data_IF_158688481897
#
_entry.id   IF_158688481897
#
_cell.length_a   1.000
_cell.length_b   1.000
_cell.length_c   1.000
_cell.angle_alpha   90.00
_cell.angle_beta   90.00
_cell.angle_gamma   90.00
#
_symmetry.space_group_name_H-M   'P 1'
#
loop_
_entity.id
_entity.type
_entity.pdbx_description
1 polymer ?
#
# COMPACT_ATOMS: atom_id res chain seq x y z
N UNK A 1 -14.78 10.25 -5.04
CA UNK A 1 -13.65 10.22 -4.66
C UNK A 1 -12.83 8.77 -5.60
N UNK A 2 -11.89 8.93 -6.27
CA UNK A 2 -11.33 7.92 -6.92
C UNK A 2 -11.69 6.06 -6.35
N UNK A 3 -10.93 5.73 -5.38
CA UNK A 3 -11.05 5.00 -4.53
C UNK A 3 -12.55 4.30 -4.58
N UNK A 4 -13.63 5.15 -4.11
CA UNK A 4 -14.84 4.85 -4.22
C UNK A 4 -15.47 4.59 -5.76
N UNK A 5 -15.16 5.14 -6.86
CA UNK A 5 -15.58 4.44 -8.10
C UNK A 5 -14.47 3.14 -8.10
N UNK A 6 -13.58 3.48 -7.85
CA UNK A 6 -12.81 1.79 -8.09
C UNK A 6 -13.39 0.79 -7.06
N UNK A 7 -13.80 0.89 -5.99
CA UNK A 7 -14.43 0.10 -5.21
C UNK A 7 -16.08 -0.60 -5.38
N UNK A 8 -16.54 0.25 -6.27
CA UNK A 8 -17.69 0.27 -6.97
C UNK A 8 -17.88 -0.39 -8.09
N UNK A 9 -17.08 0.06 -9.13
CA UNK A 9 -16.97 -0.28 -10.46
C UNK A 9 -15.36 -1.29 -10.96
N UNK A 10 -15.06 -1.72 -9.88
CA UNK A 10 -14.08 -2.40 -10.38
C UNK A 10 -13.00 -2.16 -11.33
N UNK A 11 -12.31 -2.62 -12.30
CA UNK A 11 -11.64 -2.43 -13.29
C UNK A 11 -11.98 -1.53 -14.16
N UNK A 12 -13.48 -1.38 -14.39
CA UNK A 12 -14.77 -0.48 -15.25
C UNK A 12 -14.65 0.84 -14.68
N UNK A 13 -14.11 1.52 -13.27
CA UNK A 13 -13.92 2.94 -12.85
C UNK A 13 -13.73 3.63 -14.17
N UNK A 14 -13.06 3.95 -14.78
CA UNK A 14 -12.37 4.34 -15.85
C UNK A 14 -13.45 4.84 -16.70
N UNK A 15 -14.96 4.07 -16.87
CA UNK A 15 -15.68 4.46 -17.82
C UNK A 15 -16.70 5.68 -17.52
N UNK A 16 -16.17 5.72 -15.77
CA UNK A 16 -17.29 6.71 -14.95
C UNK A 16 -16.36 8.15 -14.47
N UNK A 17 -15.05 7.92 -14.79
CA UNK A 17 -14.40 9.48 -14.65
C UNK A 17 -13.71 9.51 -15.86
N UNK A 18 -13.09 10.85 -15.87
CA UNK A 18 -11.87 11.74 -17.08
C UNK A 18 -10.66 11.91 -15.86
N UNK A 19 -9.50 10.95 -16.00
CA UNK A 19 -8.58 11.37 -15.04
C UNK A 19 -7.78 12.55 -15.46
N UNK A 20 -8.46 13.46 -17.04
CA UNK A 20 -7.54 14.45 -17.12
C UNK A 20 -7.60 15.62 -16.22
N UNK A 21 -6.05 16.68 -15.85
CA UNK A 21 -6.53 17.44 -15.17
C UNK A 21 -6.61 17.08 -13.34
N UNK A 22 -6.13 15.63 -13.22
CA UNK A 22 -6.01 15.39 -11.94
C UNK A 22 -4.59 15.19 -11.37
N UNK A 23 -3.99 15.36 -10.16
CA UNK A 23 -2.67 15.33 -9.92
C UNK A 23 -2.35 13.87 -9.94
N UNK A 24 -1.07 13.41 -9.99
CA UNK A 24 -0.25 12.06 -10.21
C UNK A 24 -1.12 11.44 -9.03
N UNK A 25 -1.25 9.97 -9.55
CA UNK A 25 -1.51 9.00 -8.73
C UNK A 25 -1.20 7.36 -8.61
N UNK A 26 -1.14 6.69 -7.80
CA UNK A 26 -1.27 5.02 -8.06
C UNK A 26 -2.51 4.68 -7.40
N UNK A 27 -3.14 3.71 -8.11
CA UNK A 27 -4.83 3.36 -8.04
C UNK A 27 -4.43 1.68 -7.66
N UNK A 28 -4.46 1.02 -6.90
CA UNK A 28 -4.51 -0.49 -6.72
C UNK A 28 -5.93 -1.23 -6.63
N UNK A 29 -6.08 -1.89 -7.40
CA UNK A 29 -7.61 -2.79 -7.51
C UNK A 29 -7.56 -4.36 -7.13
N UNK A 30 -7.46 -4.83 -5.91
CA UNK A 30 -7.77 -6.14 -5.78
C UNK A 30 -8.51 -6.55 -5.52
N UNK A 31 -9.06 -7.81 -6.60
CA UNK A 31 -10.50 -8.43 -6.83
C UNK A 31 -10.28 -10.16 -6.52
N UNK A 32 -11.24 -10.99 -6.49
CA UNK A 32 -11.05 -12.69 -6.02
C UNK A 32 -9.99 -12.99 -6.91
N UNK A 33 -9.88 -12.07 -8.27
CA UNK A 33 -9.18 -12.83 -9.36
C UNK A 33 -7.88 -11.99 -9.64
N UNK A 34 -7.93 -10.83 -9.52
CA UNK A 34 -6.40 -9.91 -10.33
C UNK A 34 -6.34 -9.37 -9.30
N UNK A 35 -4.98 -8.63 -9.22
CA UNK A 35 -4.35 -7.53 -9.22
C UNK A 35 -4.00 -7.04 -10.01
N UNK A 36 -4.81 -5.40 -10.14
CA UNK A 36 -4.28 -4.48 -11.39
C UNK A 36 -3.84 -2.79 -10.51
N UNK A 37 -2.87 -2.32 -11.51
CA UNK A 37 -2.51 -1.36 -10.48
C UNK A 37 -2.64 0.08 -12.25
N UNK A 38 -3.47 1.19 -11.56
CA UNK A 38 -3.42 2.27 -12.69
C UNK A 38 -2.07 2.96 -12.01
N UNK A 39 -1.44 3.10 -12.51
CA UNK A 39 -0.01 4.47 -12.53
C UNK A 39 -0.18 6.31 -13.80
N UNK A 40 -1.02 6.79 -12.63
CA UNK A 40 -1.15 8.29 -13.32
C UNK A 40 -0.01 9.26 -13.30
N UNK A 41 0.78 9.71 -14.30
CA UNK A 41 1.63 10.61 -14.46
C UNK A 41 1.55 12.05 -14.21
N UNK A 42 0.06 12.54 -14.39
CA UNK A 42 -0.36 13.41 -14.89
C UNK A 42 -0.65 13.69 -16.03
N UNK A 43 -0.42 13.30 -17.04
CA UNK A 43 -0.92 13.03 -17.97
C UNK A 43 -1.29 11.76 -19.24
N UNK A 44 -0.41 10.60 -18.56
CA UNK A 44 -0.97 8.91 -19.46
C UNK A 44 -1.30 8.47 -17.87
N UNK A 45 -1.90 7.66 -18.00
CA UNK A 45 -2.49 6.71 -17.14
C UNK A 45 -2.27 4.94 -18.04
N UNK A 46 -1.15 4.54 -17.07
CA UNK A 46 -0.69 3.49 -17.82
C UNK A 46 -1.60 2.04 -16.85
N UNK A 47 -1.49 1.20 -17.47
CA UNK A 47 -2.12 -0.22 -16.73
C UNK A 47 -1.29 -1.34 -16.31
N UNK A 48 -1.18 -2.13 -15.33
CA UNK A 48 -0.48 -3.09 -14.66
C UNK A 48 -0.98 -4.38 -14.17
N UNK A 49 -1.08 -5.29 -15.13
CA UNK A 49 -2.15 -6.32 -14.43
C UNK A 49 -1.05 -7.31 -13.44
N UNK A 50 -1.16 -7.66 -12.04
CA UNK A 50 0.00 -8.41 -11.74
C UNK A 50 0.10 -9.89 -11.38
N UNK A 51 0.82 -11.21 -11.93
CA UNK A 51 0.64 -12.17 -11.91
C UNK A 51 0.67 -12.59 -10.18
N UNK A 52 -0.18 -13.96 -9.99
CA UNK A 52 0.10 -14.42 -8.60
C UNK A 52 1.18 -14.68 -7.87
N UNK A 53 1.50 -13.45 -6.54
CA UNK A 53 2.52 -13.58 -5.72
C UNK A 53 1.91 -12.29 -4.77
N UNK A 54 3.07 -11.48 -4.36
CA UNK A 54 3.80 -10.41 -3.98
C UNK A 54 4.10 -8.96 -4.75
N UNK A 55 3.16 -8.19 -4.62
CA UNK A 55 3.51 -7.26 -5.44
C UNK A 55 3.87 -5.91 -4.35
N UNK A 56 5.07 -5.14 -4.58
CA UNK A 56 5.05 -4.02 -3.93
C UNK A 56 5.20 -2.65 -4.86
N UNK A 57 4.55 -1.83 -4.05
CA UNK A 57 4.42 -0.81 -4.71
C UNK A 57 4.95 0.44 -3.33
N UNK A 58 5.73 1.50 -4.09
CA UNK A 58 6.41 2.54 -3.37
C UNK A 58 5.79 4.10 -3.60
N UNK A 59 5.98 4.97 -3.06
CA UNK A 59 5.67 6.48 -3.82
C UNK A 59 6.76 7.39 -3.89
N UNK A 60 8.01 6.47 -3.83
CA UNK A 60 9.32 7.09 -4.21
C UNK A 60 9.68 6.46 -5.63
N UNK A 61 10.93 6.88 -6.33
CA UNK A 61 11.24 6.54 -7.63
C UNK A 61 12.45 5.59 -7.15
N UNK A 62 12.73 4.82 -8.14
CA UNK A 62 13.74 3.83 -8.04
C UNK A 62 14.82 3.98 -7.76
N UNK A 63 15.19 5.07 -6.94
CA UNK A 63 16.37 5.42 -5.87
C UNK A 63 16.50 5.29 -4.71
N UNK A 64 14.97 4.96 -4.42
CA UNK A 64 14.61 4.70 -2.65
C UNK A 64 14.79 3.50 -2.67
N UNK A 65 15.25 2.51 -3.75
CA UNK A 65 15.84 1.03 -3.43
C UNK A 65 14.68 0.09 -2.45
N UNK A 66 13.15 0.88 -2.42
CA UNK A 66 12.63 -0.13 -1.29
C UNK A 66 11.97 -1.20 -1.89
N UNK A 67 11.87 -1.55 -3.23
CA UNK A 67 11.46 -2.58 -3.55
C UNK A 67 12.12 -3.64 -3.47
N UNK A 68 13.83 -3.08 -3.88
CA UNK A 68 15.03 -4.15 -3.91
C UNK A 68 15.13 -4.55 -2.89
N UNK A 69 15.29 -3.72 -1.41
CA UNK A 69 15.44 -3.40 -0.26
C UNK A 69 13.97 -4.66 0.85
N UNK A 70 12.75 -4.69 0.56
CA UNK A 70 12.13 -5.53 1.23
C UNK A 70 11.38 -6.49 0.40
N UNK A 71 10.81 -6.24 -0.97
CA UNK A 71 10.11 -7.51 -1.08
C UNK A 71 10.56 -8.75 -1.41
N UNK A 72 11.77 -9.22 -1.31
CA UNK A 72 12.25 -10.35 -1.02
C UNK A 72 11.98 -11.12 0.18
N UNK A 73 11.66 -10.06 1.48
CA UNK A 73 11.25 -10.66 2.83
C UNK A 73 10.07 -10.49 2.74
N UNK A 74 9.03 -9.91 2.05
CA UNK A 74 7.83 -9.97 2.25
C UNK A 74 7.12 -10.83 1.24
N UNK A 75 7.73 -11.36 0.28
CA UNK A 75 7.56 -12.26 -0.43
C UNK A 75 7.93 -13.62 -0.20
N UNK A 76 8.39 -13.75 0.89
CA UNK A 76 9.13 -15.22 0.98
C UNK A 76 8.37 -15.27 2.61
N UNK A 77 7.80 -14.12 3.33
CA UNK A 77 7.00 -14.09 4.53
C UNK A 77 5.59 -15.14 4.60
N UNK A 78 5.31 -16.11 5.50
CA UNK A 78 4.09 -16.68 5.55
C UNK A 78 2.69 -16.06 6.01
N UNK A 79 2.50 -15.00 5.55
CA UNK A 79 1.06 -14.23 5.75
C UNK A 79 1.35 -13.25 6.81
N UNK A 80 0.30 -12.78 6.97
CA UNK A 80 -0.48 -11.39 7.69
C UNK A 80 0.92 -10.84 8.86
N UNK A 81 1.02 -12.00 9.64
CA UNK A 81 1.78 -12.04 11.02
C UNK A 81 3.23 -11.75 10.77
N UNK A 82 3.29 -12.32 9.47
CA UNK A 82 5.02 -12.41 9.41
C UNK A 82 5.64 -11.23 8.68
N UNK A 83 4.60 -10.35 8.12
CA UNK A 83 4.46 -8.98 7.45
C UNK A 83 4.23 -7.88 8.70
N UNK A 84 3.85 -8.10 9.45
CA UNK A 84 4.02 -7.49 10.59
C UNK A 84 4.80 -7.39 11.55
N UNK A 85 5.89 -8.85 11.69
CA UNK A 85 7.12 -8.94 12.31
C UNK A 85 8.28 -7.87 11.55
N UNK A 86 8.01 -8.14 9.95
CA UNK A 86 9.13 -7.54 9.19
C UNK A 86 8.87 -5.48 9.55
N UNK A 87 7.70 -5.24 9.56
CA UNK A 87 7.17 -3.78 9.90
C UNK A 87 7.95 -3.70 11.19
N UNK A 88 7.54 -3.94 12.45
CA UNK A 88 8.49 -4.18 13.17
C UNK A 88 9.95 -4.09 14.07
N UNK A 89 10.25 -5.11 12.83
CA UNK A 89 11.61 -5.04 12.77
C UNK A 89 12.55 -3.93 12.30
N UNK A 90 11.88 -2.91 11.56
CA UNK A 90 11.99 -1.60 11.21
C UNK A 90 11.93 -0.42 11.64
N UNK A 91 12.40 0.00 12.41
CA UNK A 91 12.67 0.92 13.44
C UNK A 91 12.39 2.23 12.50
N UNK A 92 11.53 3.53 12.70
CA UNK A 92 11.42 4.15 11.77
C UNK A 92 12.98 5.08 11.29
N UNK A 93 13.10 5.26 10.46
CA UNK A 93 14.60 5.96 10.35
C UNK A 93 14.15 7.24 9.32
N UNK A 94 15.44 8.21 9.15
CA UNK A 94 15.84 9.39 8.46
C UNK A 94 16.38 9.02 7.56
N UNK A 95 15.75 7.52 6.06
CA UNK A 95 16.04 7.64 5.49
C UNK A 95 15.47 7.09 4.38
N UNK A 96 15.27 8.07 3.33
CA UNK A 96 13.64 8.06 1.87
C UNK A 96 13.79 6.47 1.81
N UNK A 97 14.61 5.69 2.06
CA UNK A 97 14.57 3.75 1.65
C UNK A 97 14.54 3.09 2.67
N UNK A 98 13.71 3.62 3.83
CA UNK A 98 13.09 3.33 5.21
C UNK A 98 12.25 2.17 4.94
N UNK A 99 11.53 1.04 5.09
CA UNK A 99 9.92 0.74 5.64
C UNK A 99 9.47 1.61 6.19
N UNK A 100 9.48 2.29 7.38
CA UNK A 100 9.29 3.16 8.22
C UNK A 100 9.96 4.63 8.07
N UNK A 101 9.32 5.74 7.45
CA UNK A 101 10.44 6.86 7.07
C UNK A 101 9.88 7.90 8.52
N UNK A 102 10.76 8.16 9.34
CA UNK A 102 10.75 9.66 10.17
C UNK A 102 11.69 10.47 9.76
N UNK A 103 11.38 11.97 9.08
CA UNK A 103 12.10 12.40 8.64
C UNK A 103 11.68 14.18 9.65
N UNK A 104 12.47 14.23 10.17
CA UNK A 104 12.41 15.88 11.08
C UNK A 104 12.92 17.42 10.75
N UNK A 105 12.74 18.26 9.85
CA UNK A 105 13.43 19.02 9.43
C UNK A 105 12.62 20.16 9.45
N UNK A 106 13.15 21.72 10.49
CA UNK A 106 12.66 22.71 10.92
C UNK A 106 11.24 23.12 11.87
N UNK A 107 11.48 21.73 12.68
CA UNK A 107 9.99 21.27 13.86
C UNK A 107 9.10 20.73 13.00
N UNK A 108 9.28 20.56 11.69
CA UNK A 108 8.09 19.52 10.87
C UNK A 108 8.51 18.05 10.96
N UNK A 109 7.65 17.37 11.14
CA UNK A 109 8.01 15.86 11.19
C UNK A 109 7.36 15.04 9.80
N UNK A 110 7.87 14.88 8.50
CA UNK A 110 7.39 13.84 7.67
C UNK A 110 7.58 12.27 7.85
N UNK A 111 6.51 11.75 7.84
CA UNK A 111 6.84 10.24 8.55
C UNK A 111 5.46 9.54 8.45
N UNK A 112 6.05 7.83 8.49
CA UNK A 112 4.85 7.14 8.16
C UNK A 112 4.24 7.36 9.02
N UNK A 113 2.98 7.34 9.30
CA UNK A 113 2.17 7.64 10.74
C UNK A 113 1.14 6.52 10.83
N UNK A 114 0.99 5.42 9.69
CA UNK A 114 -0.34 4.57 10.11
C UNK A 114 0.10 3.65 9.14
N UNK A 115 -0.24 2.22 9.90
CA UNK A 115 0.15 1.10 9.13
C UNK A 115 -1.37 0.54 8.84
N UNK A 116 -1.80 -0.28 7.67
CA UNK A 116 -3.14 -1.19 7.85
C UNK A 116 -2.64 -2.07 6.84
N UNK A 117 -3.56 -3.24 7.20
CA UNK A 117 -3.97 -4.64 6.84
C UNK A 117 -5.07 -5.07 6.10
N UNK A 118 -4.96 -5.11 5.05
CA UNK A 118 -6.75 -5.84 4.69
C UNK A 118 -6.20 -7.20 4.14
N UNK A 119 -7.37 -7.92 4.76
CA UNK A 119 -6.98 -9.99 4.79
C UNK A 119 -8.32 -9.42 4.00
N UNK A 120 -8.47 -10.12 2.55
CA UNK A 120 -9.78 -10.40 1.91
C UNK A 120 -10.05 -11.83 1.11
N UNK A 121 -10.92 -12.59 1.69
CA UNK A 121 -11.26 -13.83 1.35
C UNK A 121 -12.69 -14.04 1.30
N UNK A 122 -13.16 -14.68 0.07
CA UNK A 122 -14.50 -15.13 -0.10
C UNK A 122 -15.84 -15.27 1.06
N UNK A 123 -16.43 -13.94 1.36
CA UNK A 123 -17.06 -13.85 2.71
C UNK A 123 -16.60 -13.29 3.95
N UNK A 124 -15.10 -13.10 3.96
CA UNK A 124 -14.81 -12.60 4.64
C UNK A 124 -13.46 -11.28 4.69
N UNK A 125 -13.98 -10.35 5.56
CA UNK A 125 -12.61 -8.86 5.21
C UNK A 125 -12.55 -8.78 6.90
N UNK A 126 -11.01 -8.90 7.12
CA UNK A 126 -10.37 -8.25 8.10
C UNK A 126 -9.56 -7.26 7.71
N UNK A 127 -9.85 -6.00 8.33
CA UNK A 127 -9.24 -4.67 8.60
C UNK A 127 -8.33 -4.95 9.71
N UNK A 128 -6.86 -4.53 9.81
CA UNK A 128 -6.59 -4.01 11.01
C UNK A 128 -5.90 -3.08 11.05
N UNK A 129 -5.35 -2.17 11.51
CA UNK A 129 -4.58 -0.90 11.54
C UNK A 129 -3.80 -0.22 12.90
N UNK A 130 -2.76 0.50 12.89
CA UNK A 130 -2.01 0.95 13.83
C UNK A 130 -1.29 1.97 13.60
N UNK A 131 -1.27 3.26 14.35
CA UNK A 131 -0.78 4.24 14.15
C UNK A 131 0.79 4.21 14.83
N UNK A 132 1.01 3.54 15.39
CA UNK A 132 1.84 3.36 15.81
C UNK A 132 2.71 1.41 15.00
N UNK A 133 2.92 0.70 13.60
CA UNK A 133 2.52 -0.47 13.05
C UNK A 133 4.71 -0.95 13.70
N UNK A 134 5.11 0.00 13.77
CA UNK A 134 6.23 -0.64 13.89
C UNK A 134 6.80 -1.18 15.66
N UNK A 135 5.70 -0.77 16.41
CA UNK A 135 5.93 -0.96 17.72
C UNK A 135 4.71 -2.45 18.28
N UNK A 136 5.67 -3.07 19.35
CA UNK A 136 4.87 -4.08 19.72
C UNK A 136 2.99 -3.86 20.52
N UNK A 137 2.30 -2.51 19.99
CA UNK A 137 1.04 -1.98 20.26
C UNK A 137 0.21 -3.08 19.62
N UNK A 138 -0.94 -3.35 20.35
CA UNK A 138 -2.03 -4.05 19.36
C UNK A 138 -2.28 -3.23 18.31
N UNK A 139 -2.80 -3.71 16.93
CA UNK A 139 -3.55 -3.13 16.15
C UNK A 139 -4.99 -3.39 16.08
N UNK A 140 -5.84 -2.46 15.88
CA UNK A 140 -7.09 -1.61 16.13
C UNK A 140 -7.89 -3.14 14.52
N UNK A 141 -8.66 -4.03 15.24
CA UNK A 141 -9.28 -4.32 14.24
C UNK A 141 -11.09 -4.36 13.53
N UNK A 142 -10.95 -4.38 12.76
CA UNK A 142 -12.75 -4.36 12.44
C UNK A 142 -12.85 -5.59 11.15
N UNK A 143 -13.52 -6.53 11.76
CA UNK A 143 -14.40 -7.76 10.84
C UNK A 143 -15.49 -7.74 10.46
N UNK A 144 -15.66 -8.36 9.44
CA UNK A 144 -17.06 -8.28 8.83
C UNK A 144 -17.28 -9.15 7.75
N UNK A 145 -18.11 -10.15 7.75
CA UNK A 145 -18.39 -11.31 8.04
C UNK A 145 -19.31 -12.39 8.81
#
# INVERSE_FOLDING_TARGET
MLPLLAAVHGTDWRAHVDPAGMASFLLVVASPGELVTWDFDGERLAETRHPEGTTMVTSGGPEDRKTERYLPAFAAADGPEAWRRLVRAAPPADDPGALVVRHEEDGRVFATVFGELVEAEPGRLRVSSSREPWTGRPWDVLEVG
#
